data_IF_042591266258
#
_entry.id   IF_042591266258
#
_cell.length_a   1.000
_cell.length_b   1.000
_cell.length_c   1.000
_cell.angle_alpha   90.00
_cell.angle_beta   90.00
_cell.angle_gamma   90.00
#
_symmetry.space_group_name_H-M   'P 1'
#
loop_
_entity.id
_entity.type
_entity.pdbx_description
1 polymer ?
#
# COMPACT_ATOMS: atom_id res chain seq x y z
N UNK A 1 7.26 -23.94 4.11
CA UNK A 1 6.05 -23.60 3.00
C UNK A 1 5.19 -25.16 3.26
N UNK A 2 3.82 -24.97 3.58
CA UNK A 2 2.95 -26.10 3.73
C UNK A 2 1.93 -26.13 2.19
N UNK A 3 1.94 -27.18 1.98
CA UNK A 3 1.25 -27.70 0.54
C UNK A 3 -0.50 -27.99 0.96
N UNK A 4 -1.73 -27.37 0.80
CA UNK A 4 -2.79 -27.61 1.10
C UNK A 4 -3.42 -27.10 2.62
N UNK A 5 -4.25 -26.84 3.18
CA UNK A 5 -4.87 -26.29 4.88
C UNK A 5 -3.93 -25.30 5.31
N UNK A 6 -4.36 -24.57 6.55
CA UNK A 6 -3.96 -24.07 7.06
C UNK A 6 -3.17 -24.74 8.23
N UNK A 7 -1.79 -24.89 8.01
CA UNK A 7 -0.60 -25.08 9.01
C UNK A 7 -0.19 -24.88 9.78
N UNK A 8 -0.30 -24.72 11.56
CA UNK A 8 0.97 -24.17 12.14
C UNK A 8 2.26 -24.29 12.31
N UNK A 9 2.56 -23.16 12.23
CA UNK A 9 4.25 -23.40 12.14
C UNK A 9 4.97 -23.15 10.91
N UNK A 10 4.23 -22.78 9.74
CA UNK A 10 4.55 -22.43 8.12
C UNK A 10 4.11 -20.68 8.22
N UNK A 11 4.91 -20.17 7.46
CA UNK A 11 4.57 -18.56 6.54
C UNK A 11 4.23 -18.72 5.39
N UNK A 12 3.68 -19.67 5.24
CA UNK A 12 3.23 -19.53 3.42
C UNK A 12 2.40 -20.99 3.26
N UNK A 13 1.68 -20.68 2.59
CA UNK A 13 1.13 -21.84 2.01
C UNK A 13 0.97 -21.85 0.29
N UNK A 14 1.07 -22.74 0.01
CA UNK A 14 1.36 -23.40 -1.63
C UNK A 14 0.12 -24.46 -1.99
N UNK A 15 -0.88 -24.06 -3.10
CA UNK A 15 -1.84 -24.93 -3.92
C UNK A 15 -1.13 -26.56 -4.15
N UNK A 16 -0.21 -26.35 -4.39
CA UNK A 16 0.41 -27.73 -5.21
C UNK A 16 1.97 -27.61 -4.79
N UNK A 17 2.78 -29.08 -5.27
CA UNK A 17 3.85 -29.00 -5.12
C UNK A 17 5.05 -27.98 -5.90
N UNK A 18 4.58 -27.68 -6.77
CA UNK A 18 5.25 -27.14 -7.86
C UNK A 18 5.43 -25.64 -7.07
N UNK A 19 3.60 -25.19 -6.44
CA UNK A 19 3.89 -23.70 -5.63
C UNK A 19 4.79 -23.89 -4.42
N UNK A 20 4.90 -24.68 -4.09
CA UNK A 20 5.66 -25.01 -2.65
C UNK A 20 7.16 -24.67 -3.06
N UNK A 21 7.80 -24.99 -4.61
CA UNK A 21 8.96 -25.07 -4.78
C UNK A 21 9.36 -23.72 -5.35
N UNK A 22 8.45 -23.46 -5.93
CA UNK A 22 8.43 -21.77 -6.42
C UNK A 22 8.99 -21.02 -5.30
N UNK A 23 8.16 -21.10 -4.59
CA UNK A 23 8.04 -20.01 -3.17
C UNK A 23 9.64 -20.48 -1.98
N UNK A 24 10.04 -21.60 -2.31
CA UNK A 24 10.79 -21.72 -1.47
C UNK A 24 12.28 -21.20 -2.66
N UNK A 25 12.35 -21.73 -3.95
CA UNK A 25 13.01 -20.67 -4.38
C UNK A 25 13.15 -19.38 -4.36
N UNK A 26 12.30 -19.19 -4.53
CA UNK A 26 12.03 -17.18 -4.05
C UNK A 26 12.78 -17.05 -3.23
N UNK A 27 12.19 -17.71 -1.99
CA UNK A 27 12.78 -17.59 -0.74
C UNK A 27 14.54 -17.46 -0.44
N UNK A 28 14.74 -18.77 -1.10
CA UNK A 28 16.45 -18.85 -1.73
C UNK A 28 16.92 -17.47 -2.61
N UNK A 29 16.33 -17.31 -3.15
CA UNK A 29 17.25 -15.97 -4.18
C UNK A 29 16.86 -14.53 -3.38
N UNK A 30 16.48 -14.54 -2.48
CA UNK A 30 16.08 -13.52 -1.45
C UNK A 30 15.95 -13.45 0.35
N UNK A 31 16.41 -14.17 0.13
CA UNK A 31 16.52 -14.81 1.79
C UNK A 31 16.21 -13.42 2.91
N UNK A 32 17.13 -12.44 2.69
CA UNK A 32 16.85 -11.34 3.82
C UNK A 32 15.29 -11.03 3.51
N UNK A 33 14.81 -10.80 2.61
CA UNK A 33 13.44 -10.10 1.91
C UNK A 33 12.31 -11.75 2.75
N UNK A 34 12.00 -12.48 2.48
CA UNK A 34 11.66 -13.75 3.13
C UNK A 34 11.70 -13.40 4.55
N UNK A 35 13.06 -13.61 5.01
CA UNK A 35 13.02 -13.54 6.97
C UNK A 35 12.34 -12.35 7.11
N UNK A 36 12.78 -11.25 6.67
CA UNK A 36 12.30 -10.06 7.23
C UNK A 36 10.80 -10.48 7.29
N UNK A 37 9.90 -10.47 6.07
CA UNK A 37 8.61 -10.52 5.79
C UNK A 37 7.67 -11.54 6.88
N UNK A 38 8.48 -12.79 6.73
CA UNK A 38 7.96 -14.10 7.90
C UNK A 38 8.13 -13.38 9.42
N UNK A 39 9.16 -12.80 10.03
CA UNK A 39 9.19 -12.02 11.15
C UNK A 39 8.30 -10.64 11.43
N UNK A 40 8.09 -10.24 10.10
CA UNK A 40 7.09 -9.14 10.30
C UNK A 40 5.98 -9.77 10.69
N UNK A 41 5.12 -10.99 9.94
CA UNK A 41 3.77 -11.27 9.58
C UNK A 41 3.68 -12.00 11.03
N UNK A 42 4.51 -12.60 11.65
CA UNK A 42 4.40 -13.02 12.94
C UNK A 42 4.63 -12.24 14.09
N UNK A 43 5.33 -10.82 14.02
CA UNK A 43 5.14 -9.68 15.07
C UNK A 43 3.95 -8.80 15.19
N UNK A 44 3.47 -8.67 13.81
CA UNK A 44 2.22 -8.26 13.77
C UNK A 44 1.09 -8.51 14.00
N UNK A 45 0.81 -10.00 14.16
CA UNK A 45 -0.35 -11.00 14.49
C UNK A 45 -0.56 -10.12 15.93
N UNK A 46 -1.89 -9.19 15.99
CA UNK A 46 -2.71 -9.31 16.84
C UNK A 46 -1.92 -8.04 17.65
N UNK A 47 -0.93 -6.77 17.05
CA UNK A 47 -1.06 -5.77 16.71
C UNK A 47 -2.30 -5.13 17.06
N UNK A 48 -1.63 -3.52 17.47
CA UNK A 48 -2.89 -2.67 16.98
C UNK A 48 -1.93 -1.91 15.50
N UNK A 49 -2.85 -0.97 14.48
CA UNK A 49 -2.61 -0.44 13.39
C UNK A 49 -1.52 0.31 13.36
N UNK A 50 -1.29 1.00 14.94
CA UNK A 50 -0.26 1.70 15.04
C UNK A 50 0.91 0.89 15.09
N UNK A 51 1.06 0.01 15.98
CA UNK A 51 2.19 -1.01 16.10
C UNK A 51 2.80 -1.36 14.83
N UNK A 52 1.62 -2.19 13.93
CA UNK A 52 1.61 -3.14 12.71
C UNK A 52 2.42 -1.96 11.95
N UNK A 53 2.45 -0.74 12.03
CA UNK A 53 2.74 0.48 10.57
C UNK A 53 3.95 0.99 11.24
N UNK A 54 4.03 0.99 12.36
CA UNK A 54 5.87 1.45 12.82
C UNK A 54 6.72 -0.46 12.66
N UNK A 55 6.37 -1.52 13.36
CA UNK A 55 7.04 -2.70 12.50
C UNK A 55 7.39 -2.43 11.13
N UNK A 56 6.08 -2.60 10.30
CA UNK A 56 6.44 -2.62 8.88
C UNK A 56 7.27 -1.41 8.38
N UNK A 57 7.39 -0.46 8.65
CA UNK A 57 8.62 0.66 8.36
C UNK A 57 9.78 0.54 9.02
N UNK A 58 9.99 -0.26 9.87
CA UNK A 58 11.08 -0.67 10.23
C UNK A 58 11.94 -1.72 9.71
N UNK A 59 11.07 -3.09 9.36
CA UNK A 59 11.25 -3.92 8.32
C UNK A 59 11.62 -3.67 6.97
N UNK A 60 10.67 -2.45 6.84
CA UNK A 60 10.83 -2.03 5.47
C UNK A 60 12.51 -1.06 5.28
N UNK A 61 12.86 -0.22 6.28
CA UNK A 61 13.84 0.39 6.11
C UNK A 61 15.40 -0.76 6.53
N UNK A 62 15.18 -1.38 6.84
CA UNK A 62 16.19 -2.53 7.83
C UNK A 62 16.09 -3.48 5.64
N UNK A 63 15.54 -3.29 5.20
CA UNK A 63 15.62 -4.40 3.56
C UNK A 63 15.67 -3.02 2.56
N UNK A 64 15.74 -2.37 2.56
CA UNK A 64 16.15 -0.82 1.94
C UNK A 64 17.24 -0.67 2.16
N UNK A 65 18.22 -0.89 3.47
CA UNK A 65 19.36 -0.40 3.70
C UNK A 65 20.77 -2.09 3.10
N UNK A 66 19.70 -3.23 2.63
CA UNK A 66 20.37 -4.60 2.86
C UNK A 66 20.81 -4.42 0.90
N UNK A 67 21.52 -5.76 0.76
CA UNK A 67 22.48 -5.85 -0.55
C UNK A 67 20.95 -5.75 -1.46
N UNK A 68 20.07 -7.17 -1.40
CA UNK A 68 19.08 -7.10 -2.32
C UNK A 68 18.46 -5.81 -3.04
N UNK A 69 18.21 -5.21 -2.08
CA UNK A 69 17.21 -3.96 -2.81
C UNK A 69 18.58 -2.82 -3.57
N UNK A 70 19.88 -2.79 -2.97
CA UNK A 70 20.57 -2.24 -3.55
C UNK A 70 20.87 -2.94 -4.91
N UNK A 71 20.97 -4.20 -4.97
CA UNK A 71 21.12 -5.13 -6.42
C UNK A 71 19.84 -5.01 -7.48
N UNK A 72 18.82 -4.69 -6.95
CA UNK A 72 17.58 -4.64 -7.70
C UNK A 72 17.48 -2.86 -7.77
N UNK A 73 18.22 -2.18 -7.03
CA UNK A 73 18.14 -0.92 -7.78
C UNK A 73 19.07 -0.37 -8.61
N UNK A 74 20.03 -0.98 -8.68
CA UNK A 74 21.68 -1.08 -9.77
C UNK A 74 20.87 -1.66 -11.12
N UNK A 75 20.13 -2.87 -11.29
CA UNK A 75 19.47 -3.56 -12.20
C UNK A 75 18.51 -2.86 -12.91
N UNK A 76 17.44 -1.75 -12.42
CA UNK A 76 16.66 -1.27 -12.16
C UNK A 76 16.83 0.36 -13.04
N UNK A 77 17.58 0.74 -12.47
CA UNK A 77 18.15 2.23 -13.46
C UNK A 77 17.15 2.88 -12.36
N UNK A 78 17.63 4.54 -12.70
CA UNK A 78 16.58 5.23 -12.18
C UNK A 78 15.41 5.84 -13.45
N UNK A 79 14.48 5.70 -12.86
CA UNK A 79 13.11 6.58 -13.56
C UNK A 79 12.52 8.17 -12.95
N UNK A 80 12.02 8.45 -13.64
CA UNK A 80 11.94 10.52 -13.95
C UNK A 80 10.72 10.24 -14.66
N UNK A 81 9.84 10.97 -13.42
CA UNK A 81 8.08 11.49 -13.96
C UNK A 81 8.14 12.76 -13.86
N UNK A 82 7.87 13.41 -15.28
CA UNK A 82 7.46 14.94 -15.20
C UNK A 82 6.36 15.09 -13.80
N UNK A 83 6.31 16.10 -13.25
CA UNK A 83 5.55 17.07 -12.43
C UNK A 83 3.99 17.09 -13.35
N UNK A 84 2.68 16.42 -12.75
CA UNK A 84 1.66 16.54 -13.33
C UNK A 84 0.99 17.56 -12.43
N UNK A 85 0.55 18.25 -13.47
CA UNK A 85 -0.45 19.56 -13.78
C UNK A 85 -1.57 19.79 -13.14
N UNK A 86 -1.81 18.65 -12.16
CA UNK A 86 -3.34 18.60 -11.85
C UNK A 86 -3.51 18.34 -10.49
N UNK A 87 -3.80 18.65 -9.68
CA UNK A 87 -4.50 18.17 -8.18
C UNK A 87 -4.02 16.18 -8.24
N UNK A 88 -3.29 15.65 -7.17
CA UNK A 88 -3.57 14.21 -7.71
C UNK A 88 -4.18 13.45 -6.80
N UNK A 89 -5.10 14.39 -5.36
CA UNK A 89 -6.26 14.56 -5.17
C UNK A 89 -7.25 15.01 -5.43
N UNK A 90 -8.37 14.94 -5.27
CA UNK A 90 -10.06 15.84 -5.80
C UNK A 90 -10.79 15.58 -4.45
N UNK A 91 -11.04 16.31 -3.43
CA UNK A 91 -11.99 16.38 -2.79
C UNK A 91 -13.58 17.40 -3.26
N UNK A 92 -14.29 16.56 -2.77
CA UNK A 92 -15.56 17.68 -2.96
C UNK A 92 -16.85 17.32 -2.07
N UNK A 93 -17.43 18.60 -1.80
CA UNK A 93 -18.31 18.46 -0.36
C UNK A 93 -19.64 18.42 -1.36
N UNK A 94 -20.14 16.73 -1.01
CA UNK A 94 -21.21 16.55 -1.98
C UNK A 94 -22.83 16.80 -0.89
N UNK A 95 -22.55 17.79 0.15
CA UNK A 95 -23.53 18.57 1.63
C UNK A 95 -23.33 16.63 1.98
N UNK A 96 -24.18 15.89 1.88
CA UNK A 96 -24.23 14.37 2.67
C UNK A 96 -23.26 13.74 2.87
N UNK A 97 -22.14 13.93 2.25
CA UNK A 97 -20.86 13.37 2.57
C UNK A 97 -20.07 14.05 1.36
N UNK A 98 -18.59 13.82 1.80
CA UNK A 98 -17.10 14.21 1.50
C UNK A 98 -17.24 13.03 0.49
N UNK A 99 -16.56 13.74 -0.69
CA UNK A 99 -15.84 12.55 -1.89
C UNK A 99 -14.93 12.78 -2.35
N UNK A 100 -13.74 11.96 -2.01
CA UNK A 100 -12.35 11.95 -2.08
C UNK A 100 -11.85 11.46 -3.97
N UNK A 101 -11.15 11.93 -4.45
CA UNK A 101 -11.00 10.85 -5.94
C UNK A 101 -9.72 11.18 -6.27
N UNK A 102 -8.84 9.27 -6.21
CA UNK A 102 -7.75 9.74 -6.41
C UNK A 102 -7.49 10.37 -7.90
N UNK A 103 -6.23 11.44 -8.56
CA UNK A 103 -6.44 11.63 -9.57
C UNK A 103 -5.32 11.62 -10.56
N UNK A 104 -4.87 10.68 -10.79
CA UNK A 104 -3.26 10.45 -11.63
C UNK A 104 -4.34 9.28 -13.11
N UNK A 105 -5.31 9.90 -13.31
CA UNK A 105 -5.94 8.07 -14.55
C UNK A 105 -5.13 7.66 -15.42
N UNK A 106 -3.93 8.36 -15.57
CA UNK A 106 -3.08 7.79 -16.88
C UNK A 106 -2.23 7.41 -16.26
N UNK A 107 -2.20 7.08 -15.12
CA UNK A 107 -1.05 6.39 -14.56
C UNK A 107 -1.59 5.34 -13.44
N UNK A 108 -3.17 4.88 -14.15
CA UNK A 108 -3.87 4.26 -13.10
C UNK A 108 -4.03 4.52 -11.43
N UNK A 109 -3.79 5.37 -10.98
CA UNK A 109 -4.17 6.08 -10.05
C UNK A 109 -2.86 5.14 -9.25
N UNK A 110 -1.27 5.37 -9.63
CA UNK A 110 -0.56 5.15 -8.88
C UNK A 110 0.36 6.19 -8.33
N UNK A 111 0.08 5.80 -6.77
CA UNK A 111 0.50 6.37 -5.17
C UNK A 111 2.15 6.80 -5.34
N UNK A 112 2.16 8.31 -5.72
CA UNK A 112 3.45 8.98 -5.51
C UNK A 112 3.44 10.05 -4.51
N UNK A 113 4.38 10.31 -4.24
CA UNK A 113 4.54 11.34 -2.99
C UNK A 113 3.76 12.23 -2.78
N UNK A 114 3.51 12.87 -4.09
CA UNK A 114 2.72 14.16 -4.10
C UNK A 114 1.14 13.31 -3.93
N UNK A 115 0.41 12.50 -4.31
CA UNK A 115 -0.75 12.04 -4.07
C UNK A 115 -1.05 11.75 -2.47
N UNK A 116 0.24 10.86 -2.13
CA UNK A 116 0.19 10.27 -0.77
C UNK A 116 -0.13 12.14 0.37
N UNK A 117 0.84 12.38 -0.20
CA UNK A 117 0.75 13.89 0.77
C UNK A 117 -0.31 14.94 0.62
N UNK A 118 -1.01 14.79 -0.39
CA UNK A 118 -2.59 15.44 -0.49
C UNK A 118 -3.62 15.03 -0.01
N UNK A 119 -3.40 12.83 0.27
CA UNK A 119 -4.17 12.23 0.49
C UNK A 119 -3.93 12.50 2.07
N UNK A 120 -3.26 12.23 2.67
CA UNK A 120 -2.77 12.79 3.77
C UNK A 120 -4.01 14.20 4.81
N UNK A 121 -2.77 15.51 3.46
CA UNK A 121 -4.08 16.66 4.31
C UNK A 121 -5.11 16.24 3.94
N UNK A 122 -6.18 15.71 2.68
CA UNK A 122 -7.33 15.82 2.77
C UNK A 122 -8.08 14.99 4.15
N UNK A 123 -7.42 13.75 4.35
CA UNK A 123 -7.82 12.93 5.46
C UNK A 123 -7.55 13.84 6.90
N UNK A 124 -6.74 14.46 6.84
CA UNK A 124 -6.60 15.24 8.13
C UNK A 124 -7.64 16.07 8.21
N UNK A 125 -7.60 16.84 7.23
CA UNK A 125 -8.85 17.97 7.52
C UNK A 125 -10.72 17.55 7.74
N UNK A 126 -10.37 16.35 7.12
CA UNK A 126 -11.69 15.70 7.33
C UNK A 126 -11.91 15.31 8.53
N UNK A 127 -10.59 14.71 9.13
CA UNK A 127 -10.57 14.12 10.57
C UNK A 127 -10.68 15.42 12.00
N UNK A 128 -10.63 16.46 11.33
CA UNK A 128 -10.68 17.83 12.17
C UNK A 128 -12.22 18.68 11.76
N UNK A 129 -12.93 17.94 10.98
CA UNK A 129 -14.21 18.30 10.72
C UNK A 129 -15.61 17.70 11.10
N UNK A 130 -16.73 17.71 10.35
CA UNK A 130 -17.59 16.73 10.74
C UNK A 130 -17.89 15.62 10.78
N UNK A 131 -18.79 14.52 11.14
CA UNK A 131 -19.05 13.43 11.13
C UNK A 131 -19.63 12.76 9.60
N UNK A 132 -19.87 13.37 8.78
CA UNK A 132 -20.38 12.96 7.40
C UNK A 132 -19.57 12.00 7.05
N UNK A 133 -20.29 11.37 6.28
CA UNK A 133 -19.80 9.85 5.51
C UNK A 133 -18.64 10.35 4.64
N UNK A 134 -17.51 9.36 4.12
CA UNK A 134 -16.38 9.90 3.09
C UNK A 134 -16.53 8.33 2.22
N UNK A 135 -16.76 9.21 0.86
CA UNK A 135 -15.98 8.24 -0.14
C UNK A 135 -15.09 8.51 -0.51
N UNK A 136 -14.02 6.99 -0.91
CA UNK A 136 -12.93 7.27 -1.46
C UNK A 136 -13.32 6.70 -2.90
N UNK A 137 -12.85 7.08 -4.13
CA UNK A 137 -12.56 6.12 -5.43
C UNK A 137 -11.60 6.91 -6.18
N UNK A 138 -11.77 6.43 -7.40
CA UNK A 138 -10.23 6.61 -8.67
C UNK A 138 -10.76 7.03 -9.53
N UNK A 139 -9.95 8.05 -10.43
CA UNK A 139 -10.61 8.71 -11.78
C UNK A 139 -9.98 7.62 -12.74
N UNK A 140 -11.29 7.34 -13.43
CA UNK A 140 -10.11 6.92 -14.90
C UNK A 140 -10.45 5.19 -14.63
N UNK A 141 -9.79 4.59 -15.59
CA UNK A 141 -9.99 2.97 -15.60
C UNK A 141 -9.55 2.04 -14.51
N UNK A 142 -9.15 2.62 -13.13
CA UNK A 142 -8.40 1.88 -12.31
C UNK A 142 -8.64 2.81 -10.67
N UNK A 143 -9.01 2.03 -9.43
CA UNK A 143 -8.85 2.52 -8.42
C UNK A 143 -7.40 2.83 -8.38
N UNK A 144 -6.44 1.85 -8.11
CA UNK A 144 -5.49 2.27 -7.75
C UNK A 144 -4.18 1.20 -8.06
N UNK A 145 -3.37 1.63 -9.00
CA UNK A 145 -2.63 0.45 -9.32
C UNK A 145 -1.18 0.54 -8.38
N UNK A 146 -1.51 0.75 -7.36
CA UNK A 146 -0.23 0.73 -6.12
C UNK A 146 0.85 1.90 -6.09
N UNK A 147 1.72 1.26 -5.36
CA UNK A 147 2.95 2.47 -5.26
C UNK A 147 3.68 2.88 -6.95
N UNK A 148 3.94 4.16 -7.06
CA UNK A 148 4.74 5.04 -8.51
C UNK A 148 6.44 4.17 -8.39
N UNK A 149 6.27 2.84 -8.90
CA UNK A 149 8.00 2.60 -9.22
C UNK A 149 8.80 3.67 -9.75
N UNK A 150 8.28 4.42 -10.18
CA UNK A 150 9.16 5.97 -10.52
C UNK A 150 9.88 6.81 -9.27
N UNK A 151 9.06 6.13 -8.59
CA UNK A 151 9.84 6.96 -6.95
C UNK A 151 10.41 6.45 -6.14
N UNK A 152 10.54 4.94 -6.69
CA UNK A 152 11.58 3.75 -5.61
C UNK A 152 13.01 4.13 -5.54
N UNK A 153 13.94 4.08 -4.54
CA UNK A 153 15.00 4.33 -4.65
C UNK A 153 15.43 5.59 -4.57
N UNK A 154 14.02 6.92 -4.60
CA UNK A 154 14.65 8.18 -4.77
C UNK A 154 15.06 9.08 -3.67
N UNK A 155 14.65 8.06 -2.44
CA UNK A 155 15.15 8.52 -0.65
C UNK A 155 16.35 8.27 -0.74
N UNK A 156 17.20 9.73 -0.25
CA UNK A 156 18.26 9.34 0.29
C UNK A 156 19.04 8.11 0.77
N UNK A 157 18.33 8.05 2.04
CA UNK A 157 18.67 7.08 2.70
C UNK A 157 17.69 5.68 3.26
N UNK A 158 17.34 4.78 3.85
CA UNK A 158 16.70 4.09 4.75
C UNK A 158 16.05 4.84 5.99
N UNK A 159 16.88 5.96 6.69
CA UNK A 159 16.58 6.15 7.87
C UNK A 159 15.49 7.83 7.49
N UNK A 160 15.52 7.97 6.50
CA UNK A 160 15.14 9.12 5.96
C UNK A 160 13.70 8.40 5.26
N UNK A 161 13.40 7.53 4.89
CA UNK A 161 12.30 6.48 4.08
C UNK A 161 11.32 6.32 5.21
N UNK A 162 12.38 5.68 6.59
CA UNK A 162 11.43 5.36 7.44
C UNK A 162 10.82 6.33 8.33
N UNK A 163 11.60 7.52 8.28
CA UNK A 163 10.41 8.72 8.97
C UNK A 163 10.26 9.57 7.97
N UNK A 164 9.95 9.49 6.69
CA UNK A 164 8.74 10.11 5.41
C UNK A 164 7.51 8.95 5.60
N UNK A 165 7.70 7.46 6.16
CA UNK A 165 6.47 6.62 5.90
C UNK A 165 5.77 6.40 7.26
N UNK A 166 6.56 6.67 8.81
CA UNK A 166 5.90 6.79 9.77
C UNK A 166 5.04 8.70 9.70
N UNK A 167 6.07 9.80 9.32
CA UNK A 167 5.26 11.10 9.61
C UNK A 167 4.40 11.55 8.50
N UNK A 168 3.85 11.13 6.97
CA UNK A 168 3.56 10.90 5.73
C UNK A 168 2.70 10.10 5.38
N UNK A 169 1.88 9.45 6.80
CA UNK A 169 1.13 8.10 5.88
C UNK A 169 -0.29 8.22 6.12
N UNK A 170 -0.81 7.56 5.03
CA UNK A 170 -1.82 7.94 5.10
C UNK A 170 -3.28 6.93 5.68
N UNK A 171 -1.97 5.81 5.89
CA UNK A 171 -3.14 4.48 6.99
C UNK A 171 -3.89 4.74 8.34
N UNK A 172 -3.01 5.99 8.95
CA UNK A 172 -3.14 6.03 10.57
C UNK A 172 -4.49 6.98 10.78
N UNK A 173 -4.71 8.30 9.23
CA UNK A 173 -6.01 8.97 9.18
C UNK A 173 -7.23 8.45 8.38
N UNK A 174 -6.90 7.15 7.53
CA UNK A 174 -7.64 6.19 7.28
C UNK A 174 -8.48 5.08 8.39
N UNK A 175 -7.44 4.79 9.62
CA UNK A 175 -7.73 4.35 10.16
C UNK A 175 -8.79 4.69 11.52
N UNK A 176 -8.42 6.02 11.67
CA UNK A 176 -9.40 6.92 12.23
C UNK A 176 -10.47 7.14 12.06
N UNK A 177 -10.77 7.10 10.73
CA UNK A 177 -11.67 7.87 9.86
C UNK A 177 -12.78 6.52 8.91
N UNK A 178 -12.49 5.19 9.35
CA UNK A 178 -12.52 3.72 9.13
C UNK A 178 -14.29 3.75 9.02
N UNK A 179 -15.10 3.89 10.12
CA UNK A 179 -16.05 4.04 11.01
C UNK A 179 -16.99 4.59 9.44
N UNK A 180 -16.73 5.77 8.93
CA UNK A 180 -17.06 6.59 8.06
C UNK A 180 -16.67 6.89 6.77
N UNK A 181 -15.90 5.98 6.63
CA UNK A 181 -15.45 5.80 5.43
C UNK A 181 -15.85 4.61 4.39
N UNK A 182 -16.16 4.53 3.10
CA UNK A 182 -16.09 3.76 1.99
C UNK A 182 -15.67 4.20 1.07
N UNK A 183 -15.06 2.89 0.75
CA UNK A 183 -14.04 2.45 -0.79
C UNK A 183 -14.66 2.03 -1.98
N UNK A 184 -14.95 2.63 -3.16
CA UNK A 184 -15.29 1.90 -4.44
C UNK A 184 -14.32 1.81 -4.86
N UNK A 185 -14.26 0.69 -5.48
CA UNK A 185 -13.10 -0.03 -6.29
C UNK A 185 -13.68 -0.53 -7.71
N UNK A 186 -12.94 0.35 -8.57
CA UNK A 186 -13.17 -0.15 -10.06
C UNK A 186 -11.96 -0.67 -10.65
N UNK A 187 -12.21 -1.53 -11.48
CA UNK A 187 -11.02 -2.19 -12.29
C UNK A 187 -9.86 -2.43 -11.77
N UNK A 188 -8.74 -2.09 -11.63
CA UNK A 188 -7.87 -2.68 -10.71
C UNK A 188 -7.64 -2.05 -9.34
N UNK A 189 -7.02 -2.58 -8.00
CA UNK A 189 -6.53 -2.39 -6.86
C UNK A 189 -5.39 -3.32 -6.82
N UNK A 190 -3.96 -2.75 -6.54
CA UNK A 190 -2.56 -3.47 -6.80
C UNK A 190 -1.81 -2.95 -5.20
N UNK A 191 -1.43 -3.71 -4.68
CA UNK A 191 -0.75 -3.20 -3.14
C UNK A 191 -1.08 -2.03 -2.78
N UNK A 192 -0.47 -1.19 -2.37
CA UNK A 192 -0.95 0.03 -1.61
C UNK A 192 -2.77 0.29 -2.60
N UNK A 193 -3.19 -0.06 -3.61
CA UNK A 193 -4.39 0.19 -3.68
C UNK A 193 -5.18 -0.72 -2.95
N UNK A 194 -5.39 -2.23 -2.37
CA UNK A 194 -5.84 -2.76 -1.67
C UNK A 194 -5.29 -2.82 -0.41
N UNK A 195 -4.27 -1.92 -0.05
CA UNK A 195 -4.11 -1.53 1.10
C UNK A 195 -5.20 -0.39 1.73
N UNK A 196 -4.84 0.72 0.64
CA UNK A 196 -6.28 1.53 1.03
C UNK A 196 -7.58 1.38 1.01
N UNK A 197 -7.98 0.17 0.35
CA UNK A 197 -9.17 -0.41 0.64
C UNK A 197 -9.60 -0.70 2.03
N UNK A 198 -8.63 -1.27 2.06
CA UNK A 198 -8.69 -2.68 3.92
C UNK A 198 -8.80 -1.83 5.25
N UNK A 199 -8.49 -0.26 5.06
CA UNK A 199 -9.05 0.15 6.31
C UNK A 199 -10.25 0.98 5.80
N UNK A 200 -11.24 0.87 5.24
CA UNK A 200 -12.43 1.66 4.71
C UNK A 200 -13.10 0.38 5.92
N UNK A 201 -14.18 0.64 6.48
CA UNK A 201 -15.31 -0.03 6.93
C UNK A 201 -16.14 -0.89 6.01
N UNK A 202 -17.19 -0.22 5.02
CA UNK A 202 -17.31 -0.70 3.50
C UNK A 202 -16.44 -0.73 2.37
N UNK A 203 -16.07 -1.62 1.97
CA UNK A 203 -15.62 -1.25 0.17
C UNK A 203 -17.14 -1.89 -0.76
N UNK A 204 -16.63 -1.31 -1.24
CA UNK A 204 -17.83 -1.38 -3.18
C UNK A 204 -17.05 -1.54 -3.78
N UNK A 205 -17.19 -3.01 -4.51
CA UNK A 205 -16.56 -3.22 -6.13
C UNK A 205 -17.11 -3.49 -6.71
N UNK A 206 -17.02 -2.78 -8.26
CA UNK A 206 -17.73 -3.11 -9.49
C UNK A 206 -17.42 -4.83 -9.88
N UNK A 207 -18.64 -5.38 -10.46
CA UNK A 207 -17.89 -6.72 -11.26
C UNK A 207 -16.79 -6.60 -11.77
N UNK A 208 -15.84 -6.06 -12.36
CA UNK A 208 -14.67 -6.09 -13.38
C UNK A 208 -13.52 -5.65 -11.93
N UNK A 209 -13.87 -5.53 -11.03
CA UNK A 209 -13.20 -5.11 -9.64
C UNK A 209 -11.59 -6.49 -9.71
N UNK A 210 -10.52 -5.94 -9.73
CA UNK A 210 -9.59 -7.01 -9.74
C UNK A 210 -8.51 -6.41 -8.50
N UNK A 211 -8.19 -7.31 -7.52
CA UNK A 211 -7.41 -7.29 -6.55
C UNK A 211 -5.95 -8.14 -6.55
N UNK A 212 -5.08 -7.58 -6.22
CA UNK A 212 -3.98 -7.80 -5.93
C UNK A 212 -2.44 -7.79 -5.20
N UNK A 213 -2.34 -8.16 -4.31
CA UNK A 213 -1.06 -7.85 -3.43
C UNK A 213 0.30 -8.76 -4.22
N UNK A 214 1.10 -7.98 -5.05
CA UNK A 214 2.28 -8.58 -6.22
C UNK A 214 3.83 -9.06 -5.06
N UNK A 215 3.08 -7.64 -3.71
CA UNK A 215 4.82 -8.20 -2.57
C UNK A 215 4.49 -8.98 -1.39
N UNK A 216 3.43 -10.28 -1.90
CA UNK A 216 3.16 -11.29 -0.79
C UNK A 216 3.13 -12.52 -1.92
#
# INVERSE_FOLDING_TARGET
VAVHGSAPGFDALADDLDGAVRLADAAHRHPGAATTLAQLLRASEGQSTEAGLLLESTAYATLQAGPEHAAWLADRGRRVRPEEAQPPVLVADEGDRFHLTLNRPRLHNMLSAAMRNALVESLRGLAAGDDRPILLDGAGRSFCAGGDPAEFGNVADPATAHLVRTSANAAPWMDRLAERLTVRVHGAAVGAGVELAAFAARVEATPDATFRLPEV
#
